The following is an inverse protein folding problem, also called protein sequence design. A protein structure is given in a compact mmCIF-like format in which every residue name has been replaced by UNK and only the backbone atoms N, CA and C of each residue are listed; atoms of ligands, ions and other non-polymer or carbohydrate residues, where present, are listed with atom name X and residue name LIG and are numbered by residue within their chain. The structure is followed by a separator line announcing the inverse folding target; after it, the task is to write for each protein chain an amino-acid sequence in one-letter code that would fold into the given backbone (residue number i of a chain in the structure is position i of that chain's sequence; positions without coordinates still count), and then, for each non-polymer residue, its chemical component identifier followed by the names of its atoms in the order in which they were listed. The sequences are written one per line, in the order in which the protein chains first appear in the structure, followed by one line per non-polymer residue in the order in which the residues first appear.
data_IF_664390896841
#
_entry.id   IF_664390896841
#
_cell.length_a   1.000
_cell.length_b   1.000
_cell.length_c   1.000
_cell.angle_alpha   90.00
_cell.angle_beta   90.00
_cell.angle_gamma   90.00
#
_symmetry.space_group_name_H-M   'P 1'
#
loop_
_entity.id
_entity.type
_entity.pdbx_description
1 polymer ?
#
# COMPACT_ATOMS: atom_id res chain seq x y z
N UNK A 1 31.98 19.22 2.26
CA UNK A 1 31.45 18.29 3.48
C UNK A 1 30.85 16.71 2.67
N UNK A 2 31.05 15.67 2.68
CA UNK A 2 29.83 14.49 2.00
C UNK A 2 29.16 14.34 2.89
N UNK A 3 27.75 14.63 2.37
CA UNK A 3 26.84 15.02 3.48
C UNK A 3 25.91 12.92 2.55
N UNK A 4 26.40 12.59 3.89
CA UNK A 4 26.01 11.32 4.14
C UNK A 4 24.56 10.96 5.20
N UNK A 5 24.00 11.39 5.62
CA UNK A 5 22.98 11.98 6.53
C UNK A 5 21.52 11.91 5.80
N UNK A 6 20.57 10.78 5.87
CA UNK A 6 18.98 11.29 5.88
C UNK A 6 18.50 11.71 6.89
N UNK A 7 17.78 12.28 7.13
CA UNK A 7 16.70 12.27 8.48
C UNK A 7 15.06 12.55 8.20
N UNK A 8 14.92 10.88 8.37
CA UNK A 8 13.53 10.52 8.34
C UNK A 8 12.25 11.01 9.29
N UNK A 9 11.63 12.03 8.61
CA UNK A 9 10.38 12.30 9.75
C UNK A 9 9.16 11.12 9.52
N UNK A 10 8.90 10.29 10.08
CA UNK A 10 8.20 9.73 10.45
C UNK A 10 7.25 9.62 11.32
N UNK A 11 5.85 10.32 11.44
CA UNK A 11 5.28 10.93 12.60
C UNK A 11 4.48 9.67 13.18
N UNK A 12 4.17 8.63 12.40
CA UNK A 12 3.82 7.33 12.63
C UNK A 12 4.87 6.55 13.03
N UNK A 13 5.02 6.37 14.66
CA UNK A 13 5.45 4.61 14.94
C UNK A 13 4.29 3.68 14.78
N UNK A 14 3.53 3.79 14.08
CA UNK A 14 2.68 2.63 13.57
C UNK A 14 3.58 1.23 13.35
N UNK A 15 2.95 0.62 13.99
CA UNK A 15 3.30 -1.09 14.17
C UNK A 15 2.72 -1.60 12.92
N UNK A 16 1.69 -0.95 12.41
CA UNK A 16 1.18 -1.86 11.16
C UNK A 16 0.64 -0.28 10.15
N UNK A 17 0.54 -1.34 8.93
CA UNK A 17 0.11 -0.67 7.17
C UNK A 17 1.53 -0.53 6.79
N UNK A 18 1.24 0.02 5.31
CA UNK A 18 1.68 0.42 4.25
C UNK A 18 3.01 1.48 5.40
N UNK A 19 3.13 1.92 5.63
CA UNK A 19 4.15 2.94 6.38
C UNK A 19 4.90 2.06 6.77
N UNK A 20 5.31 0.43 7.06
CA UNK A 20 6.48 0.03 7.74
C UNK A 20 7.06 -0.68 6.49
N UNK A 21 6.76 -0.69 5.65
CA UNK A 21 7.12 -1.31 4.50
C UNK A 21 7.65 -0.73 3.14
N UNK A 22 7.35 0.55 3.58
CA UNK A 22 7.40 1.59 2.52
C UNK A 22 8.73 2.60 3.20
N UNK A 23 8.80 2.64 4.34
CA UNK A 23 9.74 3.78 5.59
C UNK A 23 10.47 2.65 6.31
N UNK A 24 10.11 2.06 7.39
CA UNK A 24 11.05 1.32 8.37
C UNK A 24 11.69 0.25 7.63
N UNK A 25 11.12 -0.69 6.74
CA UNK A 25 12.19 -1.58 5.98
C UNK A 25 13.08 -1.33 5.25
N UNK A 26 12.80 -0.03 4.11
CA UNK A 26 13.86 0.72 3.70
C UNK A 26 15.11 1.29 4.69
N UNK A 27 15.16 2.22 5.76
CA UNK A 27 15.36 2.66 6.61
C UNK A 27 16.40 1.72 7.31
N UNK A 28 15.91 0.55 7.56
CA UNK A 28 16.52 -0.56 8.32
C UNK A 28 17.75 -1.48 7.20
N UNK A 29 17.12 -1.69 6.26
CA UNK A 29 17.77 -2.20 5.00
C UNK A 29 18.99 -1.10 5.27
N UNK A 30 18.89 0.04 4.58
CA UNK A 30 19.78 1.00 4.08
C UNK A 30 20.40 0.80 5.05
N UNK A 31 20.30 1.04 6.21
CA UNK A 31 21.47 1.12 7.67
C UNK A 31 21.82 0.09 7.72
N UNK A 32 21.76 -0.84 8.05
CA UNK A 32 22.18 -2.26 7.91
C UNK A 32 23.40 -2.52 6.89
N UNK A 33 23.16 -1.58 5.68
CA UNK A 33 24.15 -1.64 4.18
C UNK A 33 24.64 -0.13 4.29
N UNK A 34 24.91 0.63 5.16
CA UNK A 34 25.11 2.06 5.45
C UNK A 34 26.87 2.08 4.42
N UNK A 35 28.01 0.78 4.87
CA UNK A 35 28.75 0.86 3.82
C UNK A 35 28.78 1.00 2.34
N UNK A 36 27.93 0.15 2.31
CA UNK A 36 27.36 -0.15 0.61
C UNK A 36 27.06 0.96 0.19
N UNK A 37 26.07 1.78 0.98
CA UNK A 37 25.04 2.78 0.12
C UNK A 37 25.40 4.18 0.14
N UNK A 38 26.67 4.49 1.09
CA UNK A 38 27.19 5.57 1.59
C UNK A 38 26.30 6.63 2.15
N UNK A 39 25.57 5.98 2.58
CA UNK A 39 24.01 6.82 3.60
C UNK A 39 23.75 6.03 5.10
N UNK A 40 23.48 6.95 6.04
CA UNK A 40 23.02 6.74 7.25
C UNK A 40 21.84 7.38 7.29
N UNK A 41 20.89 6.75 7.87
CA UNK A 41 19.18 7.42 8.15
C UNK A 41 18.64 7.49 9.43
N UNK A 42 19.01 8.44 9.88
CA UNK A 42 17.96 9.08 11.26
C UNK A 42 16.28 8.87 11.26
N UNK A 43 15.89 8.08 11.73
CA UNK A 43 14.20 8.18 11.66
C UNK A 43 13.86 8.63 12.93
N UNK A 44 12.75 9.34 13.17
CA UNK A 44 12.36 10.05 13.82
C UNK A 44 11.14 10.56 14.00
N UNK A 45 10.31 10.25 15.05
CA UNK A 45 8.92 11.23 14.88
C UNK A 45 8.44 12.45 15.05
N UNK A 46 10.07 13.14 15.50
CA UNK A 46 9.53 14.41 15.80
C UNK A 46 10.44 15.34 14.62
N UNK A 47 10.51 16.83 13.99
CA UNK A 47 11.47 17.11 13.58
C UNK A 47 13.02 17.83 14.65
N UNK A 48 14.01 17.34 13.83
CA UNK A 48 15.28 17.86 14.20
C UNK A 48 16.06 18.89 13.59
N UNK A 49 16.09 20.03 14.71
CA UNK A 49 17.10 21.46 14.46
C UNK A 49 18.76 21.29 14.59
N UNK A 50 19.08 20.43 15.04
CA UNK A 50 20.08 20.56 15.99
C UNK A 50 21.56 20.58 14.48
N UNK A 51 21.87 21.79 14.57
CA UNK A 51 22.48 22.12 13.38
C UNK A 51 23.70 21.52 12.97
N UNK A 52 24.65 20.67 13.98
CA UNK A 52 25.40 19.70 13.30
C UNK A 52 24.88 18.42 12.49
N UNK A 53 23.53 18.33 13.08
CA UNK A 53 23.04 17.16 12.46
C UNK A 53 22.52 17.57 10.78
N UNK A 54 21.82 18.97 10.85
CA UNK A 54 21.73 19.46 9.28
C UNK A 54 22.81 19.65 8.50
N UNK A 55 24.04 19.98 9.11
CA UNK A 55 25.31 20.59 8.50
C UNK A 55 25.71 19.07 7.89
N UNK A 56 25.49 17.38 8.42
CA UNK A 56 25.15 16.19 7.58
C UNK A 56 24.54 15.94 6.72
N UNK A 57 23.13 16.66 6.78
CA UNK A 57 21.98 15.88 6.20
C UNK A 57 22.06 16.66 4.69
N UNK A 58 21.87 15.13 3.91
CA UNK A 58 21.89 15.57 2.79
C UNK A 58 20.26 15.73 1.94
N UNK A 59 19.16 15.08 3.15
CA UNK A 59 17.89 14.78 2.70
C UNK A 59 17.26 15.40 4.25
N UNK A 60 15.83 15.78 4.26
CA UNK A 60 14.94 16.17 5.12
C UNK A 60 13.57 14.86 4.76
N UNK A 61 13.57 13.82 4.57
CA UNK A 61 12.90 12.72 4.33
C UNK A 61 10.81 13.07 5.24
N UNK A 62 10.14 13.54 4.85
CA UNK A 62 9.01 13.23 5.29
C UNK A 62 7.74 12.78 4.82
N UNK A 63 7.44 11.51 5.83
CA UNK A 63 6.56 10.75 5.67
C UNK A 63 5.08 11.83 5.37
N UNK A 64 3.84 11.46 4.73
CA UNK A 64 2.74 12.07 4.34
C UNK A 64 2.53 13.84 4.81
N UNK A 65 3.01 14.35 4.30
CA UNK A 65 3.34 15.85 4.62
C UNK A 65 2.10 16.45 4.39
N UNK A 66 0.74 15.78 4.79
CA UNK A 66 -0.39 16.49 4.16
C UNK A 66 -1.29 17.17 5.62
N UNK A 67 -0.68 16.72 6.47
CA UNK A 67 -1.28 17.59 7.88
C UNK A 67 -0.38 18.89 8.77
N UNK A 68 -1.39 19.33 9.21
CA UNK A 68 -0.28 20.55 9.98
C UNK A 68 0.58 20.51 10.29
N UNK A 69 1.92 21.03 9.86
CA UNK A 69 3.36 20.70 9.83
C UNK A 69 3.44 22.25 9.66
N UNK A 70 3.70 22.86 10.64
CA UNK A 70 4.23 23.98 10.68
C UNK A 70 5.45 24.29 10.97
N UNK A 71 6.31 23.41 11.00
CA UNK A 71 7.72 22.97 11.35
C UNK A 71 8.22 22.74 9.79
N UNK A 72 7.81 22.66 8.93
CA UNK A 72 8.05 21.99 7.36
C UNK A 72 8.91 23.45 7.10
N UNK A 73 8.16 24.90 7.04
CA UNK A 73 8.61 25.90 6.50
C UNK A 73 9.66 26.39 7.56
N UNK A 74 10.00 25.65 8.47
CA UNK A 74 11.72 26.15 9.22
C UNK A 74 12.43 25.35 8.58
N UNK A 75 12.40 24.02 7.93
CA UNK A 75 13.38 23.61 7.43
C UNK A 75 13.78 24.26 5.58
N UNK A 76 12.86 24.55 5.20
CA UNK A 76 12.54 25.49 3.83
C UNK A 76 13.88 26.44 4.36
N UNK A 77 13.55 28.06 5.59
CA UNK A 77 14.26 28.59 5.83
C UNK A 77 15.70 28.29 5.91
N UNK A 78 16.04 26.89 6.61
CA UNK A 78 17.30 26.44 7.37
C UNK A 78 18.37 25.87 5.72
N UNK A 79 17.21 25.86 5.16
CA UNK A 79 17.70 24.83 3.51
C UNK A 79 18.98 25.87 2.93
N UNK A 80 18.93 26.93 2.81
CA UNK A 80 20.26 28.04 1.91
C UNK A 80 21.50 27.38 3.22
N UNK A 81 21.33 27.54 3.91
CA UNK A 81 22.33 27.91 5.26
C UNK A 81 22.95 26.07 4.90
N UNK A 82 21.98 25.01 4.86
CA UNK A 82 22.52 23.52 5.45
C UNK A 82 22.97 22.99 3.57
N UNK A 83 21.94 23.35 2.85
CA UNK A 83 21.99 22.48 1.87
C UNK A 83 21.78 21.26 1.28
N UNK A 84 20.45 21.03 2.40
CA UNK A 84 19.89 19.94 2.05
C UNK A 84 18.46 20.01 1.07
N UNK A 85 18.32 18.47 0.75
CA UNK A 85 16.65 18.65 -0.05
C UNK A 85 15.62 18.31 1.13
N UNK A 86 14.30 18.73 0.47
CA UNK A 86 13.18 18.14 1.38
C UNK A 86 12.77 17.67 0.09
N UNK A 87 11.84 16.44 0.73
CA UNK A 87 11.32 15.06 0.22
C UNK A 87 10.42 14.51 1.10
N UNK A 88 9.22 15.20 0.37
CA UNK A 88 8.09 14.30 1.00
C UNK A 88 7.40 13.06 0.39
N UNK A 89 6.98 12.10 0.69
CA UNK A 89 6.17 10.58 0.40
C UNK A 89 4.64 10.58 0.69
N UNK A 90 4.54 10.17 -0.43
CA UNK A 90 2.76 9.60 0.01
C UNK A 90 2.64 7.75 -0.44
N UNK A 91 1.63 7.40 0.10
CA UNK A 91 1.13 5.84 -0.11
C UNK A 91 -0.18 5.88 -0.20
N UNK A 92 -1.40 6.40 0.29
CA UNK A 92 -2.37 6.55 0.09
C UNK A 92 -3.62 7.81 -0.19
N UNK A 93 -4.75 7.55 -0.38
CA UNK A 93 -4.90 9.20 -1.20
C UNK A 93 -5.15 9.75 0.23
N UNK A 94 -4.89 10.90 0.01
CA UNK A 94 -4.79 11.98 1.02
C UNK A 94 -5.96 13.03 0.58
N UNK A 95 -6.66 13.12 -0.69
CA UNK A 95 -7.28 14.60 -1.28
C UNK A 95 -8.53 14.08 -1.87
N UNK A 96 -9.41 14.77 -2.08
CA UNK A 96 -10.29 14.71 -2.88
C UNK A 96 -10.18 15.08 -4.55
N UNK A 97 -10.36 14.06 -5.23
CA UNK A 97 -10.36 14.03 -6.41
C UNK A 97 -11.79 13.88 -7.49
N UNK A 98 -11.84 14.80 -8.48
CA UNK A 98 -12.71 14.67 -9.81
C UNK A 98 -14.23 14.81 -9.12
N UNK A 99 -14.51 14.86 -7.89
CA UNK A 99 -15.79 14.37 -6.86
C UNK A 99 -15.80 13.40 -6.28
N UNK A 100 -14.83 12.58 -6.05
CA UNK A 100 -14.80 11.20 -5.77
C UNK A 100 -13.32 11.38 -4.03
N UNK A 101 -13.50 10.57 -3.21
CA UNK A 101 -12.61 10.54 -2.04
C UNK A 101 -12.93 8.90 -1.28
N UNK A 102 -12.83 9.50 -0.20
CA UNK A 102 -12.89 8.17 0.81
C UNK A 102 -13.93 7.74 -0.01
N UNK A 103 -14.09 6.16 -0.28
CA UNK A 103 -15.11 5.59 -0.60
C UNK A 103 -16.41 5.41 0.71
N UNK A 104 -17.62 5.78 0.05
CA UNK A 104 -18.51 5.56 1.53
C UNK A 104 -18.63 4.59 1.99
N UNK A 105 -18.27 3.09 1.55
CA UNK A 105 -18.05 2.09 2.32
C UNK A 105 -17.07 2.05 3.29
N UNK A 106 -16.25 2.75 3.51
CA UNK A 106 -14.84 2.81 4.02
C UNK A 106 -15.33 3.29 5.25
N UNK A 107 -15.44 3.13 6.51
CA UNK A 107 -15.60 3.79 7.91
C UNK A 107 -15.35 4.99 7.63
N UNK A 108 -13.98 5.30 7.15
CA UNK A 108 -13.54 6.46 7.47
C UNK A 108 -13.99 7.99 6.62
N UNK A 109 -14.83 7.53 5.47
CA UNK A 109 -15.66 8.56 5.02
C UNK A 109 -16.61 9.07 5.91
N UNK A 110 -17.58 8.40 6.98
CA UNK A 110 -18.18 8.76 8.15
C UNK A 110 -18.21 9.89 9.11
N UNK A 111 -16.26 10.12 9.16
CA UNK A 111 -16.11 10.79 9.97
C UNK A 111 -16.07 12.09 8.97
N UNK A 112 -16.29 13.63 9.66
CA UNK A 112 -16.06 14.98 9.33
C UNK A 112 -15.07 15.03 8.79
N UNK A 113 -14.74 15.51 6.92
CA UNK A 113 -13.38 16.36 6.64
C UNK A 113 -13.82 17.26 5.81
N UNK A 114 -13.35 18.36 6.07
CA UNK A 114 -13.12 19.51 5.40
C UNK A 114 -11.84 19.30 4.60
N UNK A 115 -12.10 18.27 2.70
CA UNK A 115 -11.32 18.49 2.10
C UNK A 115 -10.52 19.62 1.56
N UNK A 116 -11.47 20.83 1.62
CA UNK A 116 -10.71 22.50 0.77
C UNK A 116 -9.31 22.51 2.51
N UNK A 117 -9.83 22.35 3.00
CA UNK A 117 -8.89 22.89 4.43
C UNK A 117 -7.33 21.87 4.16
N UNK A 118 -7.96 20.40 4.37
CA UNK A 118 -6.79 19.37 3.63
C UNK A 118 -5.86 19.89 2.96
N UNK A 119 -6.81 20.23 1.68
CA UNK A 119 -6.14 20.76 0.02
C UNK A 119 -5.12 22.09 0.56
N UNK A 120 -5.79 23.11 1.18
CA UNK A 120 -5.08 24.15 1.30
C UNK A 120 -3.59 23.54 1.86
N UNK A 121 -3.82 23.05 3.14
CA UNK A 121 -2.72 22.49 4.23
C UNK A 121 -1.76 21.42 3.11
N UNK A 122 -2.28 20.54 2.56
CA UNK A 122 -1.65 20.15 1.03
C UNK A 122 -0.76 21.15 0.29
N UNK A 123 -1.20 22.01 -0.77
CA UNK A 123 -0.98 23.02 -1.00
C UNK A 123 -0.02 23.74 -0.39
N UNK A 124 0.14 24.47 1.00
CA UNK A 124 0.97 25.18 1.38
C UNK A 124 2.37 24.04 1.86
N UNK A 125 2.27 22.73 2.48
CA UNK A 125 3.16 21.87 2.56
C UNK A 125 4.14 21.82 1.28
N UNK A 126 3.29 21.59 0.59
CA UNK A 126 4.17 21.28 -1.12
C UNK A 126 4.70 22.39 -1.31
N UNK A 127 5.02 23.69 -1.52
CA UNK A 127 5.66 24.92 -1.12
C UNK A 127 6.94 24.74 -0.57
N UNK A 128 7.12 23.90 0.53
CA UNK A 128 8.23 23.94 1.14
C UNK A 128 8.85 22.30 1.00
N UNK A 129 8.47 21.33 -0.07
CA UNK A 129 9.11 20.45 -0.66
C UNK A 129 9.67 20.03 -1.38
N UNK A 130 10.79 19.77 -2.36
CA UNK A 130 11.54 19.81 -3.10
C UNK A 130 10.74 18.64 -4.39
N UNK A 131 10.98 17.21 -3.78
CA UNK A 131 10.38 16.70 -4.63
C UNK A 131 9.41 15.62 -3.92
N UNK A 132 7.96 14.91 -4.44
CA UNK A 132 7.49 13.96 -3.26
C UNK A 132 7.61 12.57 -4.50
N UNK A 133 7.54 11.58 -3.39
CA UNK A 133 7.81 10.22 -3.57
C UNK A 133 6.20 9.50 -3.30
N UNK A 134 5.66 9.13 -4.67
CA UNK A 134 4.42 8.30 -4.43
C UNK A 134 4.54 6.73 -4.59
N UNK A 135 3.56 6.22 -4.03
CA UNK A 135 3.76 4.86 -4.37
C UNK A 135 2.68 3.81 -5.21
N UNK A 136 2.49 4.86 -6.33
CA UNK A 136 1.68 4.79 -7.26
C UNK A 136 1.96 5.84 -8.35
N UNK A 137 1.79 5.23 -9.78
CA UNK A 137 1.36 6.54 -11.09
C UNK A 137 0.42 7.62 -10.53
N UNK A 138 -0.67 6.86 -10.23
CA UNK A 138 -2.08 7.65 -10.10
C UNK A 138 -1.57 8.37 -8.62
N UNK A 139 -1.06 8.40 -8.30
CA UNK A 139 -0.91 9.13 -6.82
C UNK A 139 -0.10 10.47 -7.39
N UNK A 140 0.89 10.17 -8.60
CA UNK A 140 1.74 11.23 -9.12
C UNK A 140 0.94 12.24 -10.15
N UNK A 141 -0.30 11.60 -10.63
CA UNK A 141 -1.13 12.15 -11.50
C UNK A 141 -2.02 12.83 -11.20
N UNK A 142 -2.21 12.65 -9.65
CA UNK A 142 -3.37 13.31 -8.75
C UNK A 142 -2.41 14.48 -8.09
N UNK A 143 -1.26 14.44 -7.70
CA UNK A 143 0.01 15.66 -8.00
C UNK A 143 -0.16 16.81 -8.79
N UNK A 144 0.04 16.03 -10.05
CA UNK A 144 0.19 16.81 -11.46
C UNK A 144 -1.15 17.58 -11.49
N UNK A 145 -2.34 16.75 -11.52
CA UNK A 145 -3.91 17.87 -11.99
C UNK A 145 -3.92 18.60 -10.95
N UNK A 146 -3.71 18.47 -9.84
CA UNK A 146 -4.96 18.78 -8.76
C UNK A 146 -4.09 20.01 -8.64
N UNK A 147 -2.36 19.71 -7.75
CA UNK A 147 -1.58 20.90 -7.17
C UNK A 147 -0.84 21.35 -8.04
N UNK A 148 -0.57 20.87 -9.14
CA UNK A 148 0.25 21.63 -10.33
C UNK A 148 1.56 21.25 -9.80
N UNK A 149 2.31 20.06 -9.52
CA UNK A 149 3.41 19.23 -8.98
C UNK A 149 3.82 18.51 -9.63
N UNK A 150 4.78 19.30 -10.34
CA UNK A 150 5.44 17.66 -11.17
C UNK A 150 6.35 17.26 -10.69
N UNK A 151 7.36 17.46 -9.87
CA UNK A 151 8.37 16.97 -9.30
C UNK A 151 8.45 16.09 -8.71
N UNK A 152 7.68 14.57 -9.12
CA UNK A 152 7.09 13.58 -8.35
C UNK A 152 7.98 12.33 -9.11
N UNK A 153 8.21 10.92 -7.99
CA UNK A 153 8.88 9.83 -8.13
C UNK A 153 8.59 8.85 -7.67
N UNK A 154 7.85 8.10 -8.72
CA UNK A 154 7.23 7.18 -8.23
C UNK A 154 7.77 5.94 -7.29
N UNK A 155 8.06 5.46 -6.30
CA UNK A 155 8.20 4.14 -5.84
C UNK A 155 7.62 3.49 -5.48
N UNK A 156 7.02 2.12 -5.62
CA UNK A 156 6.30 1.22 -5.48
C UNK A 156 6.43 0.57 -3.49
N UNK A 157 5.27 -0.24 -3.07
CA UNK A 157 5.77 -0.64 -2.03
C UNK A 157 5.73 -1.80 -2.31
N UNK A 158 6.69 -2.49 -1.76
CA UNK A 158 7.76 -3.74 -2.40
C UNK A 158 7.87 -4.55 -0.62
N UNK A 159 7.89 -5.94 -1.17
CA UNK A 159 7.92 -7.01 0.20
C UNK A 159 10.34 -7.24 0.51
N UNK A 160 10.22 -7.17 1.23
CA UNK A 160 11.78 -7.47 1.91
C UNK A 160 11.71 -9.38 1.01
N UNK A 161 12.81 -10.14 0.43
CA UNK A 161 12.92 -10.94 0.55
C UNK A 161 13.27 -12.20 1.45
N UNK A 162 13.92 -11.38 2.91
CA UNK A 162 14.46 -12.22 3.65
C UNK A 162 13.18 -12.50 5.01
N UNK A 163 12.22 -11.18 5.02
CA UNK A 163 10.69 -11.60 5.75
C UNK A 163 10.25 -12.65 4.71
N UNK A 164 9.80 -12.30 3.27
CA UNK A 164 8.45 -13.43 2.78
C UNK A 164 9.03 -14.34 1.79
N UNK A 165 10.57 -14.77 1.65
CA UNK A 165 10.88 -15.63 0.50
C UNK A 165 10.96 -17.27 0.91
N UNK A 166 9.84 -17.60 0.67
CA UNK A 166 9.72 -19.09 1.12
C UNK A 166 9.76 -19.81 0.07
N UNK A 167 10.05 -21.50 0.06
CA UNK A 167 10.37 -22.26 -0.69
C UNK A 167 9.09 -22.06 -1.81
N UNK A 168 9.23 -22.36 -3.21
CA UNK A 168 8.19 -22.23 -4.12
C UNK A 168 7.22 -23.37 -4.21
N UNK A 169 5.87 -22.71 -4.05
CA UNK A 169 5.21 -24.28 -4.60
C UNK A 169 5.25 -25.18 -4.95
N UNK A 170 4.95 -26.72 -5.20
CA UNK A 170 5.54 -27.77 -6.13
C UNK A 170 3.93 -28.53 -6.47
N UNK A 171 2.98 -28.36 -5.52
CA UNK A 171 1.74 -28.42 -5.45
C UNK A 171 0.64 -27.37 -5.08
N UNK A 172 -0.48 -27.56 -5.89
CA UNK A 172 -1.46 -27.05 -5.60
C UNK A 172 -2.30 -28.28 -5.24
N UNK A 173 -3.42 -27.48 -4.09
CA UNK A 173 -4.49 -28.67 -3.03
C UNK A 173 -5.58 -28.85 -3.77
N UNK A 174 -5.83 -30.14 -3.56
CA UNK A 174 -7.38 -30.46 -4.10
C UNK A 174 -8.72 -29.51 -3.72
N UNK A 175 -8.57 -29.32 -2.30
CA UNK A 175 -9.48 -28.34 -1.94
C UNK A 175 -8.15 -27.37 -1.65
N UNK A 176 -8.33 -26.02 -2.68
CA UNK A 176 -7.32 -25.32 -2.03
C UNK A 176 -7.54 -24.05 -1.08
N UNK A 177 -6.86 -23.62 -0.24
CA UNK A 177 -6.73 -22.29 0.82
C UNK A 177 -6.70 -20.73 0.30
N UNK A 178 -7.98 -20.73 0.35
CA UNK A 178 -8.42 -19.47 -0.58
C UNK A 178 -8.38 -18.27 1.08
N UNK A 179 -7.72 -17.11 0.70
CA UNK A 179 -7.22 -15.94 2.11
C UNK A 179 -7.61 -14.68 1.29
N UNK A 180 -8.53 -13.90 2.22
CA UNK A 180 -8.58 -12.88 1.91
C UNK A 180 -7.95 -11.74 2.93
N UNK A 181 -7.04 -11.46 2.82
CA UNK A 181 -6.55 -10.50 3.43
C UNK A 181 -6.94 -8.90 3.43
N UNK A 182 -7.17 -8.33 3.98
CA UNK A 182 -7.53 -6.70 4.01
C UNK A 182 -8.36 -5.96 5.90
N UNK A 183 -8.12 -5.15 5.61
CA UNK A 183 -8.55 -4.25 6.54
C UNK A 183 -10.34 -4.47 6.39
N UNK A 184 -11.27 -4.19 7.47
CA UNK A 184 -11.95 -3.43 7.37
C UNK A 184 -12.96 -2.36 6.81
N UNK A 185 -11.68 -1.62 6.24
CA UNK A 185 -12.11 -0.48 5.47
C UNK A 185 -12.91 -0.59 4.09
N UNK A 186 -12.08 -2.02 3.42
CA UNK A 186 -12.95 -2.09 2.69
C UNK A 186 -14.19 -2.91 2.46
N UNK A 187 -15.26 -2.78 3.47
CA UNK A 187 -16.72 -3.00 3.84
C UNK A 187 -16.83 -1.90 4.67
N UNK A 188 -18.32 -1.54 4.43
CA UNK A 188 -19.25 -1.37 5.47
C UNK A 188 -19.75 -1.84 6.62
N UNK A 189 -19.67 -2.55 7.55
CA UNK A 189 -20.61 -3.22 8.20
C UNK A 189 -22.13 -2.20 8.89
N UNK A 190 -23.10 -3.09 9.19
CA UNK A 190 -23.84 -2.26 9.93
C UNK A 190 -23.58 -1.60 11.39
N UNK A 191 -24.17 -1.05 11.50
CA UNK A 191 -24.14 -0.38 13.07
C UNK A 191 -25.76 0.05 13.55
N UNK A 192 -26.27 -0.38 14.59
CA UNK A 192 -27.23 0.11 15.32
C UNK A 192 -27.33 1.20 15.92
N UNK A 193 -28.50 2.05 15.72
CA UNK A 193 -27.95 3.18 16.60
C UNK A 193 -27.47 3.35 17.60
N UNK A 194 -26.76 4.04 17.59
CA UNK A 194 -25.80 4.56 19.18
C UNK A 194 -25.36 5.91 19.34
N UNK A 195 -24.66 6.30 20.38
CA UNK A 195 -23.92 7.52 20.71
C UNK A 195 -23.22 7.91 19.95
N UNK A 196 -22.72 7.10 19.02
CA UNK A 196 -21.57 7.43 18.04
C UNK A 196 -22.13 7.49 16.54
N UNK A 197 -23.05 6.58 16.24
CA UNK A 197 -23.74 6.52 15.19
C UNK A 197 -25.82 6.87 15.52
N UNK A 198 -26.23 7.91 15.56
CA UNK A 198 -27.37 8.21 16.18
C UNK A 198 -28.50 7.47 14.90
N UNK A 199 -28.00 7.89 13.54
CA UNK A 199 -29.01 7.00 12.69
C UNK A 199 -28.62 5.92 12.51
N UNK A 200 -27.59 4.96 13.24
CA UNK A 200 -27.34 4.06 13.07
C UNK A 200 -26.08 3.77 11.28
N UNK A 201 -25.22 2.65 10.80
CA UNK A 201 -24.92 3.04 9.53
C UNK A 201 -25.39 1.88 8.86
N UNK A 202 -26.21 1.89 7.64
CA UNK A 202 -26.36 1.26 6.52
C UNK A 202 -24.83 0.09 5.91
N UNK A 203 -24.90 -1.21 5.79
CA UNK A 203 -24.29 -2.15 5.52
C UNK A 203 -23.96 -1.74 3.99
N UNK A 204 -22.68 -1.60 3.61
CA UNK A 204 -22.03 -1.90 2.05
C UNK A 204 -20.85 -2.57 1.82
N UNK A 205 -21.32 -3.51 0.83
CA UNK A 205 -20.33 -4.90 -0.01
C UNK A 205 -18.85 -4.27 -0.01
N UNK A 206 -18.52 -2.68 -0.65
CA UNK A 206 -17.62 -2.29 -0.57
C UNK A 206 -17.05 -2.83 -2.11
N UNK A 207 -15.62 -3.11 -1.59
CA UNK A 207 -14.68 -3.45 -2.61
C UNK A 207 -15.58 -4.91 -2.58
N UNK A 208 -16.07 -6.04 -2.23
CA UNK A 208 -17.03 -6.98 -2.71
C UNK A 208 -18.09 -6.64 -3.58
N UNK A 209 -17.98 -5.58 -4.51
CA UNK A 209 -19.00 -5.42 -5.86
C UNK A 209 -19.06 -6.82 -6.90
N UNK A 210 -20.15 -6.98 -7.72
CA UNK A 210 -20.58 -7.73 -8.42
C UNK A 210 -21.34 -8.77 -7.57
N UNK A 211 -20.71 -10.41 -7.71
CA UNK A 211 -21.21 -11.41 -7.20
C UNK A 211 -20.28 -12.45 -6.67
N UNK A 212 -19.15 -11.21 -6.07
CA UNK A 212 -17.92 -11.88 -5.75
C UNK A 212 -18.77 -12.90 -3.72
N UNK A 213 -19.42 -12.59 -2.88
CA UNK A 213 -20.01 -12.81 -2.12
C UNK A 213 -20.64 -14.33 -2.37
N UNK A 214 -21.54 -14.24 -3.24
CA UNK A 214 -22.65 -15.39 -3.68
C UNK A 214 -21.66 -16.19 -4.35
N UNK A 215 -20.74 -16.01 -5.44
CA UNK A 215 -20.01 -17.15 -5.42
C UNK A 215 -18.85 -17.47 -4.45
N UNK A 216 -18.68 -16.82 -3.34
CA UNK A 216 -17.84 -17.61 -2.34
C UNK A 216 -19.17 -18.59 -1.60
N UNK A 217 -19.66 -18.15 -1.28
CA UNK A 217 -21.33 -18.70 -0.38
C UNK A 217 -21.40 -20.82 -1.20
N UNK A 218 -22.01 -19.95 -2.43
CA UNK A 218 -21.44 -21.35 -2.97
C UNK A 218 -20.82 -22.43 -3.16
N UNK A 219 -18.95 -22.08 -3.19
CA UNK A 219 -18.16 -22.53 -3.55
C UNK A 219 -17.48 -23.01 -2.09
N UNK A 220 -18.23 -22.39 -1.04
CA UNK A 220 -17.53 -22.71 0.55
C UNK A 220 -17.03 -23.72 0.83
N UNK A 221 -17.91 -25.32 0.67
CA UNK A 221 -17.48 -26.61 0.66
C UNK A 221 -16.32 -26.88 -0.28
N UNK A 222 -16.01 -26.41 -1.22
CA UNK A 222 -14.92 -26.97 -2.38
C UNK A 222 -13.41 -26.08 -2.00
N UNK A 223 -13.46 -25.03 -1.24
CA UNK A 223 -12.41 -24.13 -0.71
C UNK A 223 -12.32 -24.07 0.91
N UNK A 224 -11.07 -23.81 1.56
CA UNK A 224 -10.80 -23.72 2.76
C UNK A 224 -10.71 -22.07 2.38
N UNK A 225 -11.49 -21.69 3.21
CA UNK A 225 -11.40 -20.02 3.38
C UNK A 225 -11.55 -19.04 4.72
N UNK A 226 -10.14 -18.26 4.31
CA UNK A 226 -9.36 -18.22 5.12
C UNK A 226 -9.51 -16.50 5.15
N UNK A 227 -9.80 -15.77 6.55
CA UNK A 227 -10.30 -14.14 6.64
C UNK A 227 -8.80 -13.54 7.08
N UNK A 228 -8.29 -12.62 7.20
CA UNK A 228 -7.56 -11.52 8.30
C UNK A 228 -8.38 -10.71 8.27
N UNK A 229 -8.01 -10.47 9.97
CA UNK A 229 -8.48 -8.94 10.48
C UNK A 229 -10.07 -9.17 10.65
N UNK A 230 -10.67 -9.90 9.95
CA UNK A 230 -12.29 -9.74 10.36
C UNK A 230 -13.27 -10.32 8.74
N UNK A 231 -13.97 -10.86 9.34
CA UNK A 231 -15.06 -11.69 8.35
C UNK A 231 -16.36 -10.54 8.34
N UNK A 232 -16.19 -10.22 6.76
CA UNK A 232 -17.68 -9.36 6.03
C UNK A 232 -18.66 -9.65 6.71
N UNK A 233 -19.62 -8.81 7.07
CA UNK A 233 -20.85 -9.02 7.82
C UNK A 233 -21.64 -9.78 6.71
N UNK A 234 -21.68 -9.88 5.44
CA UNK A 234 -22.70 -10.73 4.63
C UNK A 234 -22.29 -12.32 4.70
N UNK A 235 -20.92 -12.89 4.97
CA UNK A 235 -20.71 -14.00 5.54
C UNK A 235 -20.97 -14.64 6.54
N UNK A 236 -21.73 -14.08 7.76
CA UNK A 236 -22.42 -14.56 9.03
C UNK A 236 -22.68 -15.94 9.14
N UNK A 237 -23.76 -16.37 8.15
CA UNK A 237 -24.41 -17.16 7.34
C UNK A 237 -23.29 -18.99 7.25
N UNK A 238 -22.06 -18.37 7.13
CA UNK A 238 -21.47 -19.17 6.55
C UNK A 238 -19.96 -19.40 7.64
N UNK A 239 -19.92 -18.44 8.49
CA UNK A 239 -18.82 -18.06 9.58
C UNK A 239 -18.63 -19.52 9.95
N UNK A 240 -19.09 -20.41 10.29
CA UNK A 240 -18.54 -21.87 10.75
C UNK A 240 -18.14 -22.26 9.83
N UNK A 241 -17.55 -21.78 8.81
CA UNK A 241 -16.78 -22.68 7.53
C UNK A 241 -15.63 -21.89 7.10
N UNK A 242 -15.64 -20.57 7.78
CA UNK A 242 -14.32 -19.59 7.66
C UNK A 242 -13.39 -19.67 8.52
N UNK A 243 -12.02 -19.87 8.47
CA UNK A 243 -11.19 -19.43 9.56
C UNK A 243 -10.57 -18.06 9.32
N UNK A 244 -10.58 -17.73 10.53
CA UNK A 244 -10.37 -16.12 11.08
C UNK A 244 -8.92 -16.01 11.61
N UNK A 245 -7.96 -15.63 10.75
CA UNK A 245 -6.77 -14.60 11.79
C UNK A 245 -6.94 -13.49 12.04
N UNK A 246 -6.43 -13.26 13.50
CA UNK A 246 -6.68 -11.34 14.18
C UNK A 246 -5.74 -10.66 13.27
N UNK A 247 -6.17 -9.61 13.71
CA UNK A 247 -5.30 -8.33 13.11
C UNK A 247 -4.21 -8.36 13.54
N UNK A 248 -2.96 -7.80 13.08
CA UNK A 248 -1.57 -8.30 13.62
C UNK A 248 -0.70 -6.82 12.94
N UNK A 249 0.23 -7.09 14.05
CA UNK A 249 1.47 -5.97 13.42
C UNK A 249 2.09 -6.35 12.09
N UNK A 250 2.85 -5.60 11.12
CA UNK A 250 2.97 -5.93 9.78
C UNK A 250 3.87 -6.98 9.99
N UNK A 251 4.86 -6.77 11.14
CA UNK A 251 5.82 -7.93 10.85
C UNK A 251 5.20 -9.21 11.20
N UNK A 252 4.43 -9.05 12.44
CA UNK A 252 3.62 -10.27 12.90
C UNK A 252 2.88 -11.01 11.35
N UNK A 253 2.34 -10.39 10.88
CA UNK A 253 1.37 -10.31 9.54
C UNK A 253 1.92 -10.93 8.92
N UNK A 254 3.38 -11.21 8.20
CA UNK A 254 4.05 -11.64 7.64
C UNK A 254 4.50 -12.81 7.76
N UNK A 255 4.92 -13.10 8.93
CA UNK A 255 5.00 -14.55 9.96
C UNK A 255 3.60 -15.55 9.80
N UNK A 256 2.64 -15.10 9.98
CA UNK A 256 1.10 -15.37 10.27
C UNK A 256 0.96 -16.22 8.37
N UNK A 257 0.93 -14.82 7.81
CA UNK A 257 0.75 -14.99 5.97
C UNK A 257 1.48 -16.47 5.70
N UNK A 258 3.23 -16.23 6.08
CA UNK A 258 3.87 -17.22 5.66
C UNK A 258 3.27 -18.50 5.94
N UNK A 259 3.10 -18.86 7.59
CA UNK A 259 2.59 -19.66 7.92
C UNK A 259 1.37 -20.41 7.63
N UNK A 260 0.39 -19.68 6.88
CA UNK A 260 -1.25 -20.21 6.82
C UNK A 260 -0.64 -20.70 5.12
N UNK A 261 0.44 -20.39 4.37
CA UNK A 261 0.48 -20.58 2.78
C UNK A 261 -0.47 -20.60 1.73
N UNK A 262 -1.41 -19.80 1.60
CA UNK A 262 -2.61 -19.74 0.80
C UNK A 262 -2.09 -20.22 -0.59
N UNK A 263 -3.19 -21.00 -1.30
CA UNK A 263 -3.01 -21.47 -2.64
C UNK A 263 -3.73 -20.28 -3.43
N UNK A 264 -4.41 -19.28 -3.42
CA UNK A 264 -5.10 -18.21 -3.80
C UNK A 264 -5.29 -17.52 -2.93
N UNK A 265 -5.57 -15.73 -2.98
CA UNK A 265 -5.26 -14.89 -2.44
C UNK A 265 -6.42 -14.00 -3.48
N UNK A 266 -7.64 -13.76 -2.69
CA UNK A 266 -8.66 -12.98 -3.14
C UNK A 266 -8.55 -11.19 -3.04
N UNK A 267 -8.69 -10.46 -4.09
CA UNK A 267 -8.51 -8.80 -3.85
C UNK A 267 -9.49 -8.32 -4.46
N UNK A 268 -10.62 -8.31 -4.21
CA UNK A 268 -11.91 -7.71 -4.64
C UNK A 268 -11.88 -6.38 -4.66
N UNK A 269 -10.94 -5.80 -5.31
CA UNK A 269 -10.97 -4.34 -5.42
C UNK A 269 -12.25 -3.65 -6.46
N UNK A 270 -13.21 -2.56 -5.36
CA UNK A 270 -14.18 -1.74 -6.33
C UNK A 270 -13.07 -0.39 -7.53
N UNK A 271 -13.78 -0.62 -8.46
CA UNK A 271 -13.11 0.68 -9.83
C UNK A 271 -13.76 1.99 -8.82
N UNK A 272 -12.82 2.63 -8.27
CA UNK A 272 -13.10 4.41 -7.94
C UNK A 272 -11.28 4.94 -8.03
N UNK A 273 -11.45 6.13 -7.50
CA UNK A 273 -10.51 6.89 -7.29
C UNK A 273 -9.63 6.50 -6.11
N UNK A 274 -10.16 6.21 -5.36
CA UNK A 274 -9.54 5.61 -3.94
C UNK A 274 -8.84 4.82 -4.11
N UNK A 275 -9.13 3.39 -4.94
CA UNK A 275 -8.62 2.24 -5.22
C UNK A 275 -7.25 2.42 -5.94
N UNK A 276 -7.67 3.30 -7.22
CA UNK A 276 -6.92 3.46 -7.81
C UNK A 276 -5.21 4.03 -7.50
N UNK A 277 -5.44 4.75 -6.53
CA UNK A 277 -4.70 5.27 -5.48
C UNK A 277 -2.90 3.88 -4.66
N UNK A 278 -4.13 2.52 -4.80
CA UNK A 278 -3.90 1.94 -4.01
C UNK A 278 -2.49 1.41 -4.73
N UNK A 279 -1.42 0.54 -3.96
CA UNK A 279 -0.14 -0.40 -4.21
C UNK A 279 -0.71 -1.51 -4.84
N UNK A 280 -0.21 -2.25 -5.63
CA UNK A 280 -0.17 -3.42 -5.94
C UNK A 280 0.95 -4.58 -5.02
N UNK A 281 0.93 -3.87 -3.59
CA UNK A 281 0.91 -4.69 -2.49
C UNK A 281 0.73 -5.92 -2.45
N UNK A 282 -0.43 -6.05 -2.45
CA UNK A 282 -1.48 -7.69 -2.25
C UNK A 282 -0.77 -8.68 -2.83
N UNK A 283 -0.21 -8.25 -4.71
CA UNK A 283 0.51 -9.16 -5.59
C UNK A 283 1.24 -9.34 -4.97
N UNK A 284 2.42 -8.48 -4.57
CA UNK A 284 3.67 -8.97 -4.63
C UNK A 284 3.38 -9.73 -3.17
N UNK A 285 2.70 -9.61 -2.18
CA UNK A 285 2.80 -10.14 -0.89
C UNK A 285 2.37 -11.70 -1.70
N UNK A 286 1.57 -11.65 -1.98
CA UNK A 286 0.72 -13.40 -2.95
C UNK A 286 2.20 -14.10 -3.78
N UNK A 287 2.83 -13.13 -4.68
CA UNK A 287 3.61 -14.10 -5.63
C UNK A 287 4.89 -13.98 -4.52
N UNK A 288 5.69 -13.46 -3.57
CA UNK A 288 6.51 -13.78 -2.34
C UNK A 288 6.22 -14.79 -1.40
N UNK A 289 5.32 -14.98 -1.26
CA UNK A 289 4.97 -15.94 -0.62
C UNK A 289 4.13 -17.64 -1.80
N UNK A 290 4.43 -17.60 -2.40
CA UNK A 290 3.95 -18.44 -3.45
C UNK A 290 2.44 -19.00 -3.82
N UNK A 291 1.25 -17.68 -3.31
CA UNK A 291 0.14 -18.02 -3.77
C UNK A 291 -0.43 -16.79 -5.20
N UNK A 292 -1.34 -17.58 -5.94
CA UNK A 292 -1.56 -16.77 -6.54
C UNK A 292 -2.70 -15.75 -6.47
N UNK A 293 -2.84 -14.99 -7.30
CA UNK A 293 -3.45 -13.10 -6.62
C UNK A 293 -5.01 -13.38 -7.72
N UNK A 294 -6.18 -13.69 -7.51
CA UNK A 294 -7.21 -13.37 -8.06
C UNK A 294 -7.44 -11.88 -7.97
N UNK A 295 -7.93 -11.16 -8.61
CA UNK A 295 -7.92 -9.51 -8.27
C UNK A 295 -8.87 -8.80 -9.55
N UNK A 296 -10.10 -7.48 -8.86
CA UNK A 296 -9.97 -6.92 -10.38
C UNK A 296 -9.45 -6.24 -10.61
N UNK A 297 -9.27 -6.56 -11.98
CA UNK A 297 -8.78 -5.33 -12.96
C UNK A 297 -9.61 -4.29 -13.89
N UNK A 298 -9.04 -3.14 -13.68
CA UNK A 298 -9.54 -1.87 -14.35
C UNK A 298 -8.98 -1.05 -14.68
N UNK A 299 -8.95 0.21 -15.30
CA UNK A 299 -7.94 1.08 -16.25
C UNK A 299 -7.39 1.67 -14.83
N UNK A 300 -6.47 2.12 -14.63
CA UNK A 300 -5.41 2.47 -13.54
C UNK A 300 -5.60 1.46 -12.20
N UNK A 301 -5.99 0.02 -12.06
CA UNK A 301 -6.19 -0.83 -11.44
C UNK A 301 -4.67 -0.91 -11.00
N UNK A 302 -3.93 -1.06 -9.55
CA UNK A 302 -2.97 -1.77 -9.09
C UNK A 302 -2.33 -3.17 -9.82
N UNK A 303 -3.64 -3.84 -9.98
CA UNK A 303 -3.47 -5.50 -10.43
C UNK A 303 -3.70 -5.06 -11.76
N UNK A 304 -3.40 -4.29 -12.78
CA UNK A 304 -3.11 -4.27 -13.87
C UNK A 304 -1.55 -5.40 -14.73
N UNK A 305 -0.57 -5.42 -14.03
CA UNK A 305 0.80 -6.57 -14.31
C UNK A 305 0.00 -8.26 -13.44
N UNK A 306 -1.05 -8.18 -12.89
CA UNK A 306 -1.44 -9.71 -12.86
C UNK A 306 -1.68 -10.53 -14.00
N UNK A 307 -1.97 -11.71 -13.51
CA UNK A 307 -1.31 -12.92 -14.76
C UNK A 307 -2.72 -12.88 -15.54
N UNK A 308 -3.48 -12.84 -16.62
CA UNK A 308 -4.55 -12.76 -17.48
C UNK A 308 -5.43 -13.27 -16.97
N UNK A 309 -4.95 -14.56 -16.84
CA UNK A 309 -6.10 -16.05 -16.27
C UNK A 309 -6.51 -15.51 -15.37
N UNK A 310 -6.04 -14.97 -14.09
CA UNK A 310 -6.44 -14.11 -12.61
C UNK A 310 -7.03 -12.85 -12.58
N UNK A 311 -7.73 -12.21 -13.77
CA UNK A 311 -8.15 -11.13 -13.64
C UNK A 311 -9.70 -11.25 -13.84
N UNK A 312 -10.17 -10.55 -12.51
CA UNK A 312 -11.22 -10.13 -12.61
C UNK A 312 -11.88 -8.80 -13.10
N UNK A 313 -13.20 -9.00 -13.83
CA UNK A 313 -13.75 -7.79 -14.42
C UNK A 313 -14.54 -6.74 -12.92
N UNK A 314 -14.42 -5.55 -13.05
CA UNK A 314 -15.25 -4.68 -12.36
C UNK A 314 -16.90 -5.62 -12.30
N UNK A 315 -17.71 -5.64 -11.04
CA UNK A 315 -18.93 -6.37 -11.01
C UNK A 315 -18.92 -7.89 -12.02
N UNK A 316 -18.30 -8.56 -11.30
CA UNK A 316 -18.08 -9.70 -11.97
C UNK A 316 -19.54 -10.43 -11.55
N UNK A 317 -20.16 -11.77 -12.82
CA UNK A 317 -21.20 -12.89 -12.51
C UNK A 317 -20.66 -13.72 -12.00
N UNK A 318 -21.10 -14.66 -11.02
CA UNK A 318 -20.58 -16.25 -10.91
C UNK A 318 -19.91 -16.91 -12.16
N UNK A 319 -20.74 -16.62 -13.33
CA UNK A 319 -20.03 -17.67 -13.97
C UNK A 319 -18.68 -17.48 -14.91
N UNK A 320 -18.47 -16.04 -14.55
CA UNK A 320 -17.15 -15.42 -14.72
C UNK A 320 -16.25 -15.98 -13.97
N UNK A 321 -16.58 -15.67 -12.31
CA UNK A 321 -15.66 -16.12 -11.63
C UNK A 321 -15.21 -17.64 -11.14
N UNK A 322 -16.19 -18.35 -11.57
CA UNK A 322 -16.29 -20.37 -11.69
C UNK A 322 -14.98 -20.33 -12.85
N UNK A 323 -15.07 -19.77 -14.24
CA UNK A 323 -14.19 -19.53 -14.85
C UNK A 323 -12.95 -19.53 -15.26
N UNK A 324 -12.64 -17.96 -14.35
CA UNK A 324 -11.33 -17.81 -13.34
C UNK A 324 -10.48 -18.80 -12.67
N UNK A 325 -11.60 -19.17 -11.70
CA UNK A 325 -11.31 -19.99 -10.48
C UNK A 325 -10.64 -21.04 -11.38
N UNK A 326 -11.33 -21.81 -12.28
CA UNK A 326 -11.09 -22.98 -13.14
C UNK A 326 -9.67 -23.01 -14.10
N UNK A 327 -9.68 -21.72 -14.55
CA UNK A 327 -8.36 -21.72 -14.91
C UNK A 327 -7.14 -21.27 -14.57
N UNK A 328 -7.50 -20.83 -12.78
CA UNK A 328 -6.64 -21.10 -11.73
C UNK A 328 -6.07 -22.02 -11.47
N UNK A 329 -7.19 -22.92 -11.46
CA UNK A 329 -6.31 -24.37 -11.02
C UNK A 329 -5.73 -25.50 -11.87
N UNK A 330 -6.16 -25.14 -13.13
CA UNK A 330 -5.87 -25.66 -14.22
C UNK A 330 -4.39 -25.21 -14.57
N UNK A 331 -3.89 -23.92 -14.51
CA UNK A 331 -3.09 -23.75 -15.12
C UNK A 331 -1.75 -22.89 -13.73
N UNK A 332 -2.02 -23.32 -12.72
CA UNK A 332 -1.28 -23.06 -11.47
C UNK A 332 0.19 -22.39 -11.66
N UNK A 333 0.55 -23.73 -11.86
CA UNK A 333 2.30 -24.17 -12.31
C UNK A 333 2.59 -22.58 -13.29
N UNK A 334 1.71 -22.27 -14.40
CA UNK A 334 2.10 -21.72 -15.09
C UNK A 334 2.39 -19.70 -14.87
N UNK A 335 1.32 -20.22 -14.05
CA UNK A 335 0.43 -18.43 -13.52
C UNK A 335 1.80 -18.34 -12.05
N UNK A 336 2.04 -19.33 -11.11
CA UNK A 336 3.49 -19.13 -10.80
C UNK A 336 4.91 -18.76 -10.85
N UNK A 337 4.69 -19.45 -12.23
CA UNK A 337 6.08 -19.30 -12.65
C UNK A 337 6.38 -18.04 -12.86
N UNK A 338 5.12 -17.54 -14.09
CA UNK A 338 4.62 -15.80 -14.47
C UNK A 338 5.18 -14.81 -12.59
N UNK A 339 4.17 -15.38 -11.74
CA UNK A 339 4.18 -14.22 -10.89
C UNK A 339 5.39 -14.22 -10.00
N UNK A 340 6.40 -15.33 -9.91
CA UNK A 340 7.73 -15.24 -9.48
C UNK A 340 8.89 -14.47 -10.34
N UNK A 341 8.74 -15.03 -12.00
CA UNK A 341 9.44 -14.42 -12.45
C UNK A 341 9.31 -12.77 -12.68
N UNK A 342 8.27 -12.03 -12.65
CA UNK A 342 7.53 -10.67 -12.60
C UNK A 342 8.31 -10.32 -11.84
N UNK A 343 8.12 -10.77 -10.02
CA UNK A 343 8.54 -10.02 -8.95
C UNK A 343 10.13 -9.94 -8.94
N UNK A 344 10.87 -10.35 -9.63
CA UNK A 344 12.34 -10.91 -9.78
C UNK A 344 13.00 -10.31 -10.98
N UNK A 345 12.35 -10.16 -11.99
CA UNK A 345 12.60 -9.25 -13.18
C UNK A 345 12.39 -7.43 -12.98
N UNK A 346 11.27 -7.14 -12.21
CA UNK A 346 10.94 -6.06 -12.37
C UNK A 346 11.18 -5.16 -11.00
N UNK A 347 12.58 -5.86 -10.29
CA UNK A 347 12.98 -5.55 -8.80
C UNK A 347 11.77 -4.96 -7.81
N UNK A 348 11.18 -5.78 -7.59
CA UNK A 348 9.88 -5.74 -6.65
C UNK A 348 10.25 -6.30 -5.60
N UNK A 349 11.46 -6.33 -5.16
CA UNK A 349 12.30 -6.78 -3.71
C UNK A 349 12.74 -5.39 -3.05
N UNK A 350 13.02 -5.54 -2.03
CA UNK A 350 13.70 -4.80 -0.65
C UNK A 350 15.00 -4.44 -1.29
N UNK A 351 15.55 -5.83 -1.62
CA UNK A 351 16.97 -5.94 -2.22
C UNK A 351 17.57 -5.58 -2.92
N UNK A 352 16.72 -5.32 -3.75
CA UNK A 352 16.72 -5.23 -5.44
C UNK A 352 17.27 -3.38 -5.59
N UNK A 353 18.20 -3.52 -6.61
CA UNK A 353 19.62 -2.17 -6.68
C UNK A 353 19.06 -1.50 -6.93
N UNK A 354 17.67 -1.94 -8.10
CA UNK A 354 16.36 -1.00 -8.57
C UNK A 354 15.91 0.13 -7.80
N UNK A 355 15.09 -0.95 -6.77
CA UNK A 355 14.23 -0.23 -5.94
C UNK A 355 14.98 0.77 -4.96
N UNK A 356 16.29 0.24 -4.06
CA UNK A 356 16.89 1.07 -3.80
C UNK A 356 17.63 2.64 -4.45
N UNK A 357 18.23 2.17 -5.48
CA UNK A 357 18.62 3.68 -6.17
C UNK A 357 17.31 4.56 -6.67
N UNK A 358 16.39 3.61 -7.21
CA UNK A 358 15.12 4.80 -6.68
C UNK A 358 14.91 5.55 -5.74
N UNK A 359 14.82 5.16 -4.62
CA UNK A 359 14.92 5.50 -3.20
C UNK A 359 15.34 6.29 -3.11
N UNK A 360 16.90 6.17 -2.91
CA UNK A 360 18.00 6.98 -2.42
C UNK A 360 18.49 7.94 -3.83
N UNK A 361 18.03 8.37 -4.61
CA UNK A 361 17.97 9.33 -6.35
C UNK A 361 17.12 10.17 -5.85
N UNK A 362 16.01 9.32 -5.66
CA UNK A 362 14.89 10.04 -5.10
C UNK A 362 15.03 11.39 -3.72
N UNK A 363 15.86 10.97 -3.12
CA UNK A 363 16.87 11.98 -1.49
C UNK A 363 18.04 12.14 -1.79
N UNK A 364 18.75 12.56 -3.52
CA UNK A 364 19.59 12.72 -3.50
C UNK A 364 19.75 13.91 -5.23
N UNK A 365 18.33 15.01 -4.80
CA UNK A 365 18.73 16.06 -5.25
C UNK A 365 19.53 17.03 -5.72
N UNK A 366 20.69 17.29 -6.76
CA UNK A 366 21.28 18.20 -6.59
C UNK A 366 20.58 19.52 -5.99
N UNK A 367 20.84 20.90 -5.56
CA UNK A 367 20.61 22.13 -5.34
C UNK A 367 20.11 22.80 -6.56
N UNK A 368 19.54 22.68 -7.29
CA UNK A 368 19.17 22.95 -8.43
C UNK A 368 17.52 23.65 -8.46
N UNK A 369 17.04 24.96 -7.65
CA UNK A 369 16.09 25.46 -8.90
C UNK A 369 17.21 26.65 -9.55
N UNK A 370 16.91 26.28 -10.26
CA UNK A 370 16.98 27.53 -11.61
C UNK A 370 16.02 28.40 -11.75
N UNK A 371 16.55 29.21 -11.58
CA UNK A 371 16.04 30.80 -11.48
C UNK A 371 14.35 30.93 -11.73
#
# INVERSE_FOLDING_TARGET
MNKDLIICISPEWTTGGCGVLRVQHNVNYINQNANKFGVKIIMTPVPIFDQNLLQQARCIFVQRPFGPMPWLKNYRELQPKFGYSIVGEVDDNFTSYKGENIPDYNMSSLQPRNWEVIDKIASENLQYIDRMITATDYLSKILHEKFNYWNTVTVPNICSRSLWSRERKTFFREKPLVLSAGAMQHIRPPQPMNSQFPSGVTGLRGDYCGQWPEWIIKNIKNMDLHFFADIPYFFEEIRDFITLHQWQSTDLYIGEYNRIRPDIVIAPLKNNIFNRCKSRLKFTEACAAGAILIGTDFEDSPYNCIHPLCKVPDNPTIEQLDKIYENVRNNWKEILDYQYDWINKNGEWLESEDHISKWLSACNLPNTRMI
#
